data_IF_242821342702
#
_entry.id   IF_242821342702
#
_cell.length_a   1.000
_cell.length_b   1.000
_cell.length_c   1.000
_cell.angle_alpha   90.00
_cell.angle_beta   90.00
_cell.angle_gamma   90.00
#
_symmetry.space_group_name_H-M   'P 1'
#
loop_
_entity.id
_entity.type
_entity.pdbx_description
1 polymer ?
#
# COMPACT_ATOMS: atom_id res chain seq x y z
N UNK A 1 -1.99 -36.87 2.12
CA UNK A 1 -1.49 -37.56 3.58
C UNK A 1 -0.98 -36.07 3.87
N UNK A 2 -1.56 -35.43 4.97
CA UNK A 2 -1.17 -34.05 5.26
C UNK A 2 -0.31 -34.57 6.69
N UNK A 3 1.01 -34.35 7.00
CA UNK A 3 2.54 -34.30 7.81
C UNK A 3 1.80 -32.86 8.99
N UNK A 4 1.98 -34.09 9.83
CA UNK A 4 1.97 -33.06 11.24
C UNK A 4 2.55 -31.49 11.37
N UNK A 5 2.39 -30.81 12.06
CA UNK A 5 2.67 -29.34 11.25
C UNK A 5 4.08 -29.87 12.39
N UNK A 6 5.25 -28.68 11.48
CA UNK A 6 6.53 -28.94 12.31
C UNK A 6 6.61 -28.38 13.59
N UNK A 7 7.03 -29.17 14.46
CA UNK A 7 7.39 -28.25 15.48
C UNK A 7 8.80 -28.71 16.10
N UNK A 8 9.01 -28.04 17.40
CA UNK A 8 10.49 -27.23 18.02
C UNK A 8 11.25 -28.38 17.60
N UNK A 9 10.62 -29.61 18.31
CA UNK A 9 11.20 -30.91 18.27
C UNK A 9 11.94 -31.43 17.47
N UNK A 10 11.47 -31.22 16.17
CA UNK A 10 11.27 -31.61 14.69
C UNK A 10 12.46 -30.98 14.32
N UNK A 11 12.43 -29.47 14.38
CA UNK A 11 13.32 -28.69 14.02
C UNK A 11 15.02 -29.13 14.99
N UNK A 12 14.79 -29.36 16.13
CA UNK A 12 15.66 -29.70 17.02
C UNK A 12 16.25 -30.84 16.46
N UNK A 13 15.94 -32.15 16.05
CA UNK A 13 16.24 -33.32 15.75
C UNK A 13 17.13 -32.95 14.29
N UNK A 14 16.43 -31.94 13.56
CA UNK A 14 16.86 -31.92 12.31
C UNK A 14 18.37 -31.33 12.49
N UNK A 15 18.09 -29.86 13.47
CA UNK A 15 19.86 -29.25 13.50
C UNK A 15 20.71 -30.12 13.81
N UNK A 16 20.72 -31.04 14.84
CA UNK A 16 21.56 -32.30 15.46
C UNK A 16 21.89 -32.96 14.13
N UNK A 17 21.04 -33.12 13.22
CA UNK A 17 21.61 -34.16 11.96
C UNK A 17 22.34 -33.07 10.95
N UNK A 18 21.91 -31.70 10.70
CA UNK A 18 22.54 -31.31 10.26
C UNK A 18 24.48 -30.63 10.12
N UNK A 19 25.48 -31.01 9.45
CA UNK A 19 26.58 -30.60 9.63
C UNK A 19 26.67 -29.37 9.81
N UNK A 20 26.05 -28.40 8.96
CA UNK A 20 25.89 -26.66 9.14
C UNK A 20 25.10 -26.37 10.38
N UNK A 21 24.20 -26.66 10.60
CA UNK A 21 23.54 -26.12 11.92
C UNK A 21 24.01 -26.82 13.71
N UNK A 22 24.68 -27.93 12.89
CA UNK A 22 25.42 -28.81 13.90
C UNK A 22 26.14 -28.05 14.74
N UNK A 23 27.57 -27.43 13.53
CA UNK A 23 28.43 -26.83 13.99
C UNK A 23 28.02 -25.15 14.23
N UNK A 24 27.08 -24.57 13.82
CA UNK A 24 26.52 -23.46 14.20
C UNK A 24 25.95 -23.65 15.68
N UNK A 25 25.06 -24.28 16.57
CA UNK A 25 24.54 -24.73 17.47
C UNK A 25 26.01 -25.28 18.73
N UNK A 26 26.92 -25.86 18.07
CA UNK A 26 28.43 -25.69 18.89
C UNK A 26 28.75 -24.58 19.07
N UNK A 27 29.19 -23.69 17.75
CA UNK A 27 29.98 -22.37 17.90
C UNK A 27 28.76 -21.05 19.17
N UNK A 28 27.45 -21.43 18.95
CA UNK A 28 26.74 -20.13 19.56
C UNK A 28 26.85 -20.72 21.05
N UNK A 29 26.73 -22.38 21.55
CA UNK A 29 27.09 -22.78 22.71
C UNK A 29 27.93 -22.39 23.46
N UNK A 30 29.26 -22.46 22.79
CA UNK A 30 30.77 -22.44 23.49
C UNK A 30 31.21 -20.56 23.07
N UNK A 31 30.36 -19.87 22.45
CA UNK A 31 30.78 -18.64 22.25
C UNK A 31 32.23 -18.39 21.98
N UNK A 32 32.67 -19.73 20.94
CA UNK A 32 33.68 -19.50 20.02
C UNK A 32 33.52 -20.33 18.66
N UNK A 33 33.64 -19.17 17.39
CA UNK A 33 33.67 -19.51 16.11
C UNK A 33 34.96 -18.59 15.45
N UNK A 34 35.09 -19.72 14.23
CA UNK A 34 35.74 -19.11 13.31
C UNK A 34 34.89 -18.53 12.41
N UNK A 35 36.07 -16.37 11.91
CA UNK A 35 34.84 -15.83 10.97
C UNK A 35 35.35 -15.87 9.71
N UNK A 36 36.66 -16.38 9.47
CA UNK A 36 36.94 -17.33 8.29
C UNK A 36 36.16 -18.61 7.66
N UNK A 37 35.39 -18.81 8.67
CA UNK A 37 34.74 -19.95 7.98
C UNK A 37 33.77 -20.04 7.04
N UNK A 38 33.51 -20.84 6.19
CA UNK A 38 33.25 -20.69 5.22
C UNK A 38 31.52 -21.15 4.98
N UNK A 39 31.32 -22.08 5.98
CA UNK A 39 29.93 -22.49 6.41
C UNK A 39 29.19 -21.41 7.12
N UNK A 40 29.66 -20.79 8.13
CA UNK A 40 29.13 -19.44 8.87
C UNK A 40 29.07 -18.19 7.77
N UNK A 41 29.27 -18.21 6.85
CA UNK A 41 29.50 -16.95 5.74
C UNK A 41 28.01 -16.28 5.90
N UNK A 42 26.87 -16.99 5.52
CA UNK A 42 25.63 -16.68 5.23
C UNK A 42 24.88 -16.62 6.71
N UNK A 43 25.48 -16.55 7.92
CA UNK A 43 24.71 -16.30 9.21
C UNK A 43 26.09 -14.92 9.93
N UNK A 44 27.26 -14.67 9.06
CA UNK A 44 28.08 -13.77 9.75
C UNK A 44 27.15 -12.36 10.19
N UNK A 45 26.60 -12.13 9.37
CA UNK A 45 25.52 -10.79 10.03
C UNK A 45 25.35 -10.93 11.13
N UNK A 46 24.28 -11.96 11.35
CA UNK A 46 23.70 -12.10 12.59
C UNK A 46 24.02 -13.01 13.66
N UNK A 47 25.45 -14.01 13.56
CA UNK A 47 25.83 -14.92 14.43
C UNK A 47 26.02 -14.55 16.14
N UNK A 48 26.57 -13.37 16.09
CA UNK A 48 26.53 -12.48 17.26
C UNK A 48 25.16 -12.42 18.36
N UNK A 49 24.08 -12.55 17.26
CA UNK A 49 22.68 -12.04 18.01
C UNK A 49 21.33 -14.07 18.18
N UNK A 50 22.65 -14.67 17.61
CA UNK A 50 21.83 -16.48 17.68
C UNK A 50 22.31 -16.52 19.26
N UNK A 51 20.93 -17.20 19.76
CA UNK A 51 20.91 -17.40 21.20
C UNK A 51 20.42 -19.29 20.72
N UNK A 52 21.19 -20.27 21.44
CA UNK A 52 20.77 -21.58 21.57
C UNK A 52 19.85 -22.22 23.17
N UNK A 53 19.00 -22.51 22.67
CA UNK A 53 17.99 -22.92 23.34
C UNK A 53 17.27 -24.52 23.43
N UNK A 54 16.94 -25.29 24.29
CA UNK A 54 16.28 -26.95 23.43
C UNK A 54 17.00 -27.44 22.39
N UNK A 55 18.71 -27.14 22.15
CA UNK A 55 19.33 -27.76 20.80
C UNK A 55 18.42 -27.37 19.52
N UNK A 56 17.50 -25.96 19.49
CA UNK A 56 17.03 -24.57 18.71
C UNK A 56 18.11 -23.47 18.92
N UNK A 57 18.20 -22.77 17.38
CA UNK A 57 19.28 -21.83 17.64
C UNK A 57 18.05 -20.60 17.24
N UNK A 58 17.76 -19.35 17.30
CA UNK A 58 17.13 -18.67 17.49
C UNK A 58 17.85 -17.51 17.51
N UNK A 59 16.83 -16.37 16.56
CA UNK A 59 17.42 -15.08 15.91
C UNK A 59 16.46 -14.48 17.10
N UNK A 60 16.80 -13.46 18.60
CA UNK A 60 15.95 -13.12 19.14
C UNK A 60 15.18 -13.88 19.53
N UNK A 61 13.25 -13.80 19.21
CA UNK A 61 12.30 -14.95 19.42
C UNK A 61 12.29 -15.71 18.48
N UNK A 62 12.65 -15.96 17.34
CA UNK A 62 12.27 -16.43 15.89
C UNK A 62 12.99 -17.30 15.60
N UNK A 63 12.38 -18.60 15.48
CA UNK A 63 13.72 -20.17 15.59
C UNK A 63 14.12 -19.94 13.79
N UNK A 64 15.10 -20.50 13.78
CA UNK A 64 16.18 -20.20 12.62
C UNK A 64 16.15 -21.82 12.32
N UNK A 65 15.69 -21.97 10.90
CA UNK A 65 15.30 -23.14 9.94
C UNK A 65 16.30 -24.04 9.08
N UNK A 66 16.48 -25.32 9.65
CA UNK A 66 17.60 -25.92 8.62
C UNK A 66 17.11 -26.16 7.34
N UNK A 67 18.10 -26.24 6.84
CA UNK A 67 17.98 -26.10 5.18
C UNK A 67 16.92 -27.24 4.92
N UNK A 68 17.26 -28.68 5.28
CA UNK A 68 16.00 -29.54 5.38
C UNK A 68 14.74 -29.18 5.60
N UNK A 69 14.31 -28.41 6.19
CA UNK A 69 13.07 -28.42 6.57
C UNK A 69 12.30 -26.83 5.97
N UNK A 70 13.32 -26.34 5.04
CA UNK A 70 12.77 -24.84 4.97
C UNK A 70 11.93 -25.87 3.40
N UNK A 71 11.85 -26.28 2.56
CA UNK A 71 11.08 -26.82 1.74
C UNK A 71 9.49 -26.94 2.00
N UNK A 72 9.67 -27.57 3.51
CA UNK A 72 8.50 -28.42 4.34
C UNK A 72 7.47 -27.10 4.24
N UNK A 73 8.41 -25.72 5.29
CA UNK A 73 7.91 -24.90 5.84
C UNK A 73 7.26 -24.11 4.30
N UNK A 74 8.20 -23.80 3.62
CA UNK A 74 7.27 -23.03 2.49
C UNK A 74 6.31 -23.30 1.49
N UNK A 75 6.24 -24.81 1.66
CA UNK A 75 4.95 -25.45 1.32
C UNK A 75 3.88 -25.22 2.69
N UNK A 76 3.81 -24.94 3.73
CA UNK A 76 3.02 -25.12 4.66
C UNK A 76 2.21 -23.44 4.16
N UNK A 77 2.96 -22.56 4.03
CA UNK A 77 3.04 -21.22 3.90
C UNK A 77 2.61 -20.66 2.57
N UNK A 78 2.43 -21.35 1.30
CA UNK A 78 1.96 -21.51 0.33
C UNK A 78 0.50 -22.25 0.05
N UNK A 79 0.01 -22.88 1.21
CA UNK A 79 -1.11 -24.00 0.57
C UNK A 79 -1.99 -23.25 0.46
N UNK A 80 -2.34 -22.18 1.25
CA UNK A 80 -3.35 -21.38 1.03
C UNK A 80 -3.39 -20.03 0.00
N UNK A 81 -2.13 -19.83 -0.87
CA UNK A 81 -2.31 -19.02 -1.41
C UNK A 81 -2.53 -17.71 -0.86
N UNK A 82 -2.26 -17.23 0.57
CA UNK A 82 -2.59 -16.04 0.99
C UNK A 82 -2.10 -14.88 -0.04
N UNK A 83 -0.76 -14.79 -0.13
CA UNK A 83 0.15 -14.00 -1.36
C UNK A 83 0.93 -13.40 -0.99
N UNK A 84 2.13 -13.42 -1.78
CA UNK A 84 3.79 -13.04 -1.12
C UNK A 84 3.85 -11.94 0.31
N UNK A 85 2.86 -11.34 0.32
CA UNK A 85 3.15 -10.22 1.25
C UNK A 85 2.53 -10.64 2.61
N UNK A 86 1.46 -11.40 2.71
CA UNK A 86 1.10 -12.37 3.85
C UNK A 86 2.17 -13.45 3.89
N UNK A 87 2.70 -13.87 3.16
CA UNK A 87 3.34 -15.30 3.40
C UNK A 87 4.74 -14.62 4.11
N UNK A 88 5.13 -13.25 3.26
CA UNK A 88 6.46 -12.78 4.25
C UNK A 88 6.15 -12.56 5.90
N UNK A 89 5.06 -12.12 5.59
CA UNK A 89 5.04 -11.14 6.98
C UNK A 89 4.77 -12.22 7.99
N UNK A 90 3.89 -13.59 7.75
CA UNK A 90 3.83 -14.94 8.68
C UNK A 90 5.10 -15.59 9.04
N UNK A 91 6.13 -15.57 7.95
CA UNK A 91 6.67 -16.49 8.22
C UNK A 91 8.37 -15.58 8.86
N UNK A 92 8.11 -14.46 8.77
CA UNK A 92 8.84 -13.40 9.48
C UNK A 92 8.97 -13.45 11.00
N UNK A 93 7.37 -13.96 11.32
CA UNK A 93 7.19 -14.32 12.59
C UNK A 93 7.52 -15.15 13.72
N UNK A 94 7.87 -16.28 13.31
CA UNK A 94 7.97 -17.40 13.47
C UNK A 94 9.51 -18.17 13.04
N UNK A 95 9.80 -18.02 11.86
CA UNK A 95 11.07 -18.69 11.02
C UNK A 95 11.93 -17.61 10.55
N UNK A 96 13.31 -18.22 10.42
CA UNK A 96 14.01 -17.19 10.26
C UNK A 96 15.64 -18.57 9.06
N UNK A 97 15.64 -17.73 8.24
CA UNK A 97 16.67 -17.98 7.65
C UNK A 97 17.99 -16.94 6.15
N UNK A 98 19.11 -17.01 6.03
CA UNK A 98 19.15 -16.39 4.88
C UNK A 98 18.42 -16.06 3.69
N UNK A 99 18.24 -17.17 3.42
CA UNK A 99 17.23 -16.38 1.94
C UNK A 99 15.90 -16.70 1.89
N UNK A 100 15.03 -16.62 3.06
CA UNK A 100 14.01 -16.69 3.35
C UNK A 100 13.04 -15.72 2.25
N UNK A 101 13.52 -14.58 1.98
CA UNK A 101 12.58 -13.65 1.23
C UNK A 101 12.66 -14.10 -0.31
N UNK A 102 13.44 -14.44 -0.68
CA UNK A 102 13.93 -15.30 -1.77
C UNK A 102 13.16 -16.35 -2.40
N UNK A 103 13.29 -17.21 -1.26
CA UNK A 103 13.00 -18.59 -1.43
C UNK A 103 10.95 -18.40 -1.16
N UNK A 104 10.63 -17.75 -0.67
CA UNK A 104 8.84 -17.44 -1.03
C UNK A 104 8.69 -17.08 -2.05
N UNK A 105 9.81 -15.62 -3.08
CA UNK A 105 9.57 -15.41 -4.08
C UNK A 105 9.90 -16.45 -5.27
N UNK A 106 10.54 -17.54 -5.13
CA UNK A 106 10.84 -18.70 -5.89
C UNK A 106 9.24 -19.57 -6.06
N UNK A 107 8.91 -19.59 -4.57
CA UNK A 107 7.74 -20.92 -4.63
C UNK A 107 6.48 -19.96 -5.20
N UNK A 108 6.23 -18.90 -5.06
CA UNK A 108 4.87 -17.73 -5.69
C UNK A 108 5.40 -17.80 -7.12
N UNK A 109 6.44 -17.67 -7.30
CA UNK A 109 6.76 -17.42 -8.96
C UNK A 109 6.57 -18.57 -10.18
N UNK A 110 7.46 -19.74 -9.21
CA UNK A 110 6.58 -21.31 -9.87
C UNK A 110 5.28 -21.78 -9.79
N UNK A 111 4.25 -20.87 -8.80
CA UNK A 111 3.35 -21.56 -9.14
C UNK A 111 2.54 -20.46 -9.51
N UNK A 112 1.39 -21.84 -10.77
CA UNK A 112 0.43 -21.47 -12.13
C UNK A 112 -0.19 -20.41 -10.99
N UNK A 113 -0.97 -21.02 -9.85
CA UNK A 113 -2.41 -20.43 -9.50
C UNK A 113 -2.01 -18.95 -9.11
N UNK A 114 -1.15 -18.73 -8.33
CA UNK A 114 -0.36 -17.23 -7.88
C UNK A 114 0.22 -16.62 -9.23
N UNK A 115 0.61 -17.25 -10.13
CA UNK A 115 1.34 -16.31 -11.18
C UNK A 115 -0.06 -15.47 -11.89
N UNK A 116 -1.29 -16.35 -12.10
CA UNK A 116 -2.30 -15.63 -12.65
C UNK A 116 -3.14 -14.79 -12.20
N UNK A 117 -2.59 -14.35 -10.71
CA UNK A 117 -3.19 -13.15 -9.45
C UNK A 117 -2.54 -12.12 -9.75
N UNK A 118 -0.90 -12.27 -10.27
CA UNK A 118 -0.18 -11.57 -10.49
C UNK A 118 -0.47 -10.64 -11.78
N UNK A 119 -0.79 -9.34 -11.58
CA UNK A 119 -1.03 -8.28 -12.62
C UNK A 119 0.39 -8.13 -13.07
N UNK A 120 1.09 -9.07 -14.03
CA UNK A 120 2.35 -8.83 -14.64
C UNK A 120 2.22 -7.63 -15.43
N UNK A 121 1.20 -6.67 -15.40
CA UNK A 121 1.15 -5.69 -16.39
C UNK A 121 2.60 -4.63 -16.49
N UNK A 122 3.17 -4.73 -17.46
CA UNK A 122 4.48 -3.86 -17.39
C UNK A 122 4.36 -2.76 -16.75
N UNK A 123 4.49 -1.82 -15.99
CA UNK A 123 4.12 -0.77 -14.94
C UNK A 123 4.60 0.49 -15.53
N UNK A 124 3.77 0.56 -16.20
CA UNK A 124 3.67 1.93 -17.53
C UNK A 124 4.81 2.69 -16.50
N UNK A 125 6.09 3.30 -17.56
CA UNK A 125 7.00 4.12 -17.29
C UNK A 125 5.94 5.02 -16.08
N UNK A 126 6.46 5.58 -15.06
CA UNK A 126 6.21 6.76 -14.20
C UNK A 126 6.32 7.68 -14.79
N UNK A 127 5.67 8.83 -16.36
CA UNK A 127 5.28 9.60 -16.26
C UNK A 127 5.07 10.91 -15.57
N UNK A 128 6.72 10.77 -14.46
CA UNK A 128 6.26 12.38 -14.01
C UNK A 128 5.90 13.04 -14.63
N UNK A 129 4.20 13.82 -14.04
CA UNK A 129 3.64 14.57 -14.37
C UNK A 129 4.47 15.95 -14.05
N UNK A 130 4.13 17.15 -14.91
CA UNK A 130 5.21 18.26 -14.68
C UNK A 130 4.89 18.57 -12.56
N UNK A 131 5.64 18.85 -11.65
CA UNK A 131 5.07 19.46 -10.74
C UNK A 131 4.43 20.71 -11.05
N UNK A 132 3.23 20.87 -10.02
CA UNK A 132 2.65 22.06 -10.04
C UNK A 132 3.68 22.98 -9.53
N UNK A 133 3.42 23.94 -9.71
CA UNK A 133 4.52 25.45 -9.36
C UNK A 133 3.91 26.32 -8.63
N UNK A 134 2.48 26.58 -8.80
CA UNK A 134 2.13 27.42 -7.54
C UNK A 134 0.29 27.14 -7.29
N UNK A 135 -0.21 27.46 -6.06
CA UNK A 135 -1.54 27.04 -5.83
C UNK A 135 -2.31 27.42 -7.10
N UNK A 136 -3.65 26.55 -7.31
CA UNK A 136 -4.66 26.87 -8.20
C UNK A 136 -3.83 26.42 -9.60
N UNK A 137 -2.74 26.28 -9.75
CA UNK A 137 -2.29 25.63 -11.29
C UNK A 137 -2.74 24.18 -11.51
N UNK A 138 -2.86 23.54 -10.99
CA UNK A 138 -3.45 22.20 -11.18
C UNK A 138 -4.43 21.46 -9.97
N UNK A 139 -5.86 21.74 -10.12
CA UNK A 139 -6.28 20.60 -9.31
C UNK A 139 -6.64 19.12 -9.60
N UNK A 140 -6.49 18.17 -8.52
CA UNK A 140 -7.13 17.36 -9.16
C UNK A 140 -8.49 16.82 -8.37
N UNK A 141 -9.62 15.98 -9.22
CA UNK A 141 -11.09 16.49 -8.58
C UNK A 141 -11.31 14.36 -8.84
N UNK A 142 -12.04 14.04 -8.18
CA UNK A 142 -12.64 12.41 -7.81
C UNK A 142 -13.98 12.87 -7.21
N UNK A 143 -15.24 12.06 -7.34
CA UNK A 143 -16.28 11.27 -6.84
C UNK A 143 -15.84 9.94 -6.09
N UNK A 144 -16.33 9.79 -4.63
CA UNK A 144 -16.05 8.81 -3.43
C UNK A 144 -17.23 8.46 -3.01
N UNK A 145 -17.34 7.31 -2.23
CA UNK A 145 -18.71 7.03 -1.43
C UNK A 145 -17.93 7.28 -0.35
N UNK A 146 -18.62 7.87 0.61
CA UNK A 146 -18.19 7.73 2.20
C UNK A 146 -19.87 6.99 2.41
N UNK A 147 -19.54 6.55 3.53
CA UNK A 147 -21.05 6.11 4.39
C UNK A 147 -22.41 6.58 3.73
N UNK A 148 -22.43 5.88 2.89
CA UNK A 148 -23.57 5.97 2.09
C UNK A 148 -24.19 7.32 1.20
N UNK A 149 -23.31 8.15 1.26
CA UNK A 149 -23.50 9.61 0.11
C UNK A 149 -22.07 9.49 -0.28
N UNK A 150 -22.44 10.55 -1.43
CA UNK A 150 -21.31 10.74 -2.54
C UNK A 150 -20.67 11.90 -2.34
N UNK A 151 -19.33 12.03 -2.30
CA UNK A 151 -18.32 13.01 -1.86
C UNK A 151 -17.27 13.75 -3.10
N UNK A 152 -17.50 14.95 -3.69
CA UNK A 152 -16.76 15.18 -4.30
C UNK A 152 -15.44 15.70 -3.86
N UNK A 153 -14.32 15.57 -3.81
CA UNK A 153 -12.84 15.70 -3.65
C UNK A 153 -12.56 16.98 -4.97
N UNK A 154 -11.79 18.21 -4.25
CA UNK A 154 -11.08 18.69 -4.98
C UNK A 154 -10.19 19.05 -4.66
N UNK A 155 -8.79 18.47 -4.70
CA UNK A 155 -7.41 18.79 -4.58
C UNK A 155 -6.75 19.97 -4.89
N UNK A 156 -6.35 20.61 -4.33
CA UNK A 156 -4.45 21.25 -5.08
C UNK A 156 -3.28 20.89 -4.77
N UNK A 157 -2.91 20.25 -6.13
CA UNK A 157 -1.34 19.51 -6.94
C UNK A 157 -0.10 20.42 -5.73
N UNK A 158 -0.50 21.96 -5.94
CA UNK A 158 0.46 23.05 -5.49
C UNK A 158 0.60 22.49 -3.44
N UNK A 159 -0.24 22.83 -3.00
CA UNK A 159 -0.76 22.92 -1.78
C UNK A 159 -1.27 22.12 -1.03
N UNK A 160 -0.97 20.78 -1.70
CA UNK A 160 -2.07 20.16 -1.33
C UNK A 160 -3.86 20.15 -0.30
N UNK A 161 -4.12 21.24 -0.56
CA UNK A 161 -5.37 21.81 0.35
C UNK A 161 -6.71 21.26 -0.48
N UNK A 162 -7.19 20.25 0.35
CA UNK A 162 -8.98 20.20 0.11
C UNK A 162 -10.23 20.20 0.71
N UNK A 163 -11.32 20.91 -0.86
CA UNK A 163 -11.79 20.76 -0.70
C UNK A 163 -13.07 19.30 -0.89
N UNK A 164 -13.89 19.48 0.15
CA UNK A 164 -14.94 18.79 -0.33
C UNK A 164 -16.17 19.16 -0.21
N UNK A 165 -17.28 18.20 -0.97
CA UNK A 165 -18.60 18.47 -1.34
C UNK A 165 -19.61 17.64 -1.70
N UNK A 166 -20.12 17.77 -0.43
CA UNK A 166 -21.22 16.77 0.04
C UNK A 166 -22.82 16.53 -0.86
N UNK A 167 -22.58 15.12 -1.50
CA UNK A 167 -23.57 15.02 -2.33
C UNK A 167 -24.85 13.80 -2.29
N UNK A 168 -25.89 14.53 -1.69
CA UNK A 168 -26.75 13.18 -0.89
C UNK A 168 -26.86 11.92 -1.50
N UNK A 169 -27.39 12.26 -3.12
CA UNK A 169 -27.13 10.93 -4.17
C UNK A 169 -26.09 11.37 -4.99
N UNK A 170 -26.51 10.33 -6.10
CA UNK A 170 -25.11 9.94 -6.84
C UNK A 170 -25.56 11.64 -8.01
N UNK A 171 -24.18 12.54 -8.08
CA UNK A 171 -24.25 13.94 -8.36
C UNK A 171 -24.13 13.51 -9.84
N UNK A 172 -25.26 14.74 -10.45
CA UNK A 172 -25.00 14.60 -11.94
C UNK A 172 -24.02 15.82 -12.34
N UNK A 173 -23.52 15.93 -13.54
CA UNK A 173 -22.69 16.65 -13.87
C UNK A 173 -23.22 18.40 -13.74
N UNK A 174 -24.09 18.67 -14.08
CA UNK A 174 -24.62 20.01 -13.49
C UNK A 174 -24.53 20.64 -12.15
N UNK A 175 -24.65 19.38 -11.15
CA UNK A 175 -24.13 20.06 -9.84
C UNK A 175 -22.32 19.76 -9.84
N UNK A 176 -21.67 19.19 -10.21
CA UNK A 176 -20.14 19.08 -10.08
C UNK A 176 -19.69 20.68 -10.94
N UNK A 177 -20.54 20.47 -11.96
CA UNK A 177 -19.49 22.86 -12.36
C UNK A 177 -20.09 23.43 -11.44
N UNK A 178 -21.21 23.05 -11.09
CA UNK A 178 -22.14 24.85 -10.29
C UNK A 178 -20.86 24.83 -8.94
N UNK A 179 -20.45 23.80 -8.21
CA UNK A 179 -19.33 23.65 -7.35
C UNK A 179 -18.54 24.11 -7.46
N UNK A 180 -17.81 23.51 -9.08
CA UNK A 180 -16.34 23.90 -9.27
C UNK A 180 -16.54 25.01 -9.94
N UNK A 181 -17.52 25.86 -10.62
CA UNK A 181 -17.74 27.37 -10.57
C UNK A 181 -17.65 28.50 -9.48
N UNK A 182 -18.26 28.00 -8.30
CA UNK A 182 -18.21 28.75 -7.38
C UNK A 182 -16.73 28.53 -6.53
N UNK A 183 -16.09 27.40 -6.82
CA UNK A 183 -15.00 26.84 -6.02
C UNK A 183 -13.81 28.27 -7.12
N UNK A 184 -13.75 28.34 -7.93
CA UNK A 184 -12.95 29.21 -9.21
C UNK A 184 -13.63 30.65 -9.41
N UNK A 185 -14.79 31.05 -8.81
CA UNK A 185 -15.09 32.10 -8.35
C UNK A 185 -14.23 33.20 -7.17
N UNK A 186 -13.70 31.61 -6.40
CA UNK A 186 -13.05 32.13 -4.81
C UNK A 186 -11.78 32.60 -5.37
N UNK A 187 -11.02 31.42 -6.01
CA UNK A 187 -9.88 31.05 -5.60
C UNK A 187 -8.96 31.13 -7.02
N UNK A 188 -9.57 31.71 -7.79
CA UNK A 188 -9.43 31.37 -9.41
C UNK A 188 -9.46 30.37 -10.37
N UNK A 189 -9.63 30.28 -11.65
CA UNK A 189 -9.20 29.10 -12.74
C UNK A 189 -8.00 28.72 -12.40
N UNK A 190 -8.18 27.03 -12.58
CA UNK A 190 -6.92 26.48 -12.94
C UNK A 190 -6.55 26.95 -14.32
N UNK A 191 -5.32 26.37 -14.63
CA UNK A 191 -4.62 26.03 -15.54
C UNK A 191 -4.57 24.71 -16.47
N UNK A 192 -5.20 23.63 -15.09
CA UNK A 192 -5.12 22.37 -15.35
C UNK A 192 -6.22 21.37 -14.18
N UNK A 193 -7.20 20.65 -15.29
CA UNK A 193 -7.99 20.03 -14.19
C UNK A 193 -8.21 18.60 -14.53
N UNK A 194 -7.31 17.79 -13.63
CA UNK A 194 -7.10 16.82 -13.82
C UNK A 194 -8.39 15.48 -13.14
N UNK A 195 -9.32 14.57 -13.68
CA UNK A 195 -10.28 13.48 -13.85
C UNK A 195 -10.18 12.42 -13.76
N UNK A 196 -11.16 11.14 -13.13
CA UNK A 196 -10.73 10.25 -13.87
C UNK A 196 -11.86 10.13 -14.92
N UNK A 197 -11.61 9.07 -15.51
CA UNK A 197 -12.32 9.05 -17.10
C UNK A 197 -13.96 8.45 -16.89
N UNK A 198 -14.51 9.19 -16.30
CA UNK A 198 -15.89 8.63 -16.00
C UNK A 198 -17.33 9.79 -16.65
N UNK A 199 -18.37 9.16 -16.83
CA UNK A 199 -19.59 10.32 -17.18
C UNK A 199 -19.48 11.08 -16.60
N UNK A 200 -19.43 11.56 -15.16
CA UNK A 200 -19.64 12.82 -14.62
C UNK A 200 -18.59 13.88 -15.28
N UNK A 201 -16.95 13.58 -15.73
CA UNK A 201 -16.10 14.61 -16.15
C UNK A 201 -15.94 14.14 -17.74
N UNK A 202 -16.62 13.42 -18.50
CA UNK A 202 -16.65 13.67 -20.04
C UNK A 202 -17.98 13.88 -20.36
N UNK A 203 -18.76 14.18 -19.82
CA UNK A 203 -20.08 14.72 -20.84
C UNK A 203 -20.17 16.11 -21.60
N UNK A 204 -20.54 15.65 -22.74
CA UNK A 204 -20.76 17.23 -23.19
C UNK A 204 -20.57 18.38 -22.54
N UNK A 205 -21.50 18.58 -21.34
CA UNK A 205 -21.95 19.60 -20.69
C UNK A 205 -20.78 20.22 -20.21
N UNK A 206 -19.89 18.81 -19.62
CA UNK A 206 -18.48 19.14 -18.82
C UNK A 206 -17.69 20.04 -19.93
N UNK A 207 -17.52 19.72 -20.97
CA UNK A 207 -16.35 19.73 -22.29
C UNK A 207 -16.14 20.75 -22.29
N UNK A 208 -17.98 21.77 -22.37
CA UNK A 208 -18.01 22.88 -22.81
C UNK A 208 -17.82 23.78 -22.09
N UNK A 209 -18.39 23.49 -20.47
CA UNK A 209 -17.95 25.15 -19.41
C UNK A 209 -16.31 24.72 -19.17
N UNK A 210 -15.61 23.39 -19.41
CA UNK A 210 -14.49 23.37 -18.81
C UNK A 210 -13.70 24.01 -19.95
N UNK A 211 -13.77 23.99 -21.03
CA UNK A 211 -13.11 25.09 -22.33
C UNK A 211 -14.10 25.96 -22.55
N UNK A 212 -14.75 26.71 -21.75
CA UNK A 212 -14.96 28.18 -21.67
C UNK A 212 -14.51 28.84 -20.59
N UNK A 213 -14.00 28.00 -19.37
CA UNK A 213 -12.88 28.59 -18.79
C UNK A 213 -11.68 29.02 -18.84
N UNK A 214 -11.18 28.08 -20.24
CA UNK A 214 -9.88 27.82 -20.70
C UNK A 214 -8.94 26.94 -20.10
N UNK A 215 -10.05 26.04 -19.44
CA UNK A 215 -8.81 25.14 -18.12
C UNK A 215 -8.51 23.77 -19.42
N UNK A 216 -7.51 23.22 -19.14
CA UNK A 216 -6.67 21.97 -20.11
C UNK A 216 -7.35 20.91 -19.22
N UNK A 217 -8.09 19.81 -19.78
CA UNK A 217 -8.85 18.89 -19.11
C UNK A 217 -8.04 17.81 -19.59
N UNK A 218 -7.23 17.26 -18.31
CA UNK A 218 -6.33 15.70 -18.50
C UNK A 218 -7.50 14.34 -17.51
N UNK A 219 -7.47 13.88 -18.83
CA UNK A 219 -8.72 12.51 -18.07
C UNK A 219 -7.05 11.83 -17.81
N UNK A 220 -7.71 10.75 -16.97
CA UNK A 220 -7.33 9.64 -17.11
C UNK A 220 -7.61 8.01 -16.57
N UNK A 221 -7.12 7.44 -17.57
CA UNK A 221 -7.93 5.96 -17.35
C UNK A 221 -8.02 5.34 -15.74
N UNK A 222 -9.21 4.93 -16.00
CA UNK A 222 -9.97 4.01 -14.48
C UNK A 222 -8.76 3.24 -14.22
N UNK A 223 -8.47 2.74 -14.64
CA UNK A 223 -6.78 1.13 -14.17
C UNK A 223 -5.57 1.63 -14.37
N UNK A 224 -5.10 3.24 -14.32
CA UNK A 224 -4.07 3.19 -14.25
C UNK A 224 -3.43 4.22 -12.71
N UNK A 225 -3.64 3.27 -11.80
CA UNK A 225 -3.40 3.47 -10.35
C UNK A 225 -2.72 4.80 -10.33
N UNK A 226 -1.60 5.02 -10.59
CA UNK A 226 -0.42 5.71 -10.81
C UNK A 226 -0.51 6.96 -10.37
N UNK A 227 -1.50 7.41 -11.61
CA UNK A 227 -1.82 8.61 -12.21
C UNK A 227 -2.53 9.80 -11.18
N UNK A 228 -3.77 9.35 -10.79
CA UNK A 228 -4.24 10.39 -10.12
C UNK A 228 -3.52 9.88 -8.76
N UNK A 229 -2.99 9.64 -7.99
CA UNK A 229 -2.16 8.77 -6.73
C UNK A 229 -2.83 10.16 -5.77
N UNK A 230 -2.63 11.42 -5.84
CA UNK A 230 -3.46 12.16 -4.95
C UNK A 230 -4.71 12.26 -4.67
N UNK A 231 -5.63 12.23 -5.36
CA UNK A 231 -7.10 12.45 -5.26
C UNK A 231 -7.23 10.39 -4.69
N UNK A 232 -6.51 9.85 -5.35
CA UNK A 232 -6.68 8.17 -4.61
C UNK A 232 -6.49 8.12 -3.14
N UNK A 233 -5.24 8.87 -2.81
CA UNK A 233 -5.00 8.49 -1.37
C UNK A 233 -5.83 9.68 -0.34
N UNK A 234 -6.32 10.63 -0.83
CA UNK A 234 -7.16 11.11 -0.07
C UNK A 234 -8.93 11.01 -0.25
N UNK A 235 -9.15 9.98 -1.19
CA UNK A 235 -10.41 9.43 -1.16
C UNK A 235 -10.14 7.61 -0.21
N UNK A 236 -8.78 7.53 0.51
CA UNK A 236 -8.53 6.41 0.93
C UNK A 236 -8.70 7.10 2.77
N UNK A 237 -8.05 8.37 2.68
CA UNK A 237 -7.88 8.72 3.74
C UNK A 237 -9.14 9.43 4.18
N UNK A 238 -9.87 9.65 3.47
CA UNK A 238 -11.54 9.83 3.78
C UNK A 238 -12.62 8.94 4.09
N UNK A 239 -12.52 7.51 3.50
CA UNK A 239 -13.07 6.44 3.27
C UNK A 239 -12.92 5.76 4.73
N UNK A 240 -10.89 6.01 5.25
CA UNK A 240 -11.31 4.91 6.07
C UNK A 240 -10.94 5.29 7.41
N UNK A 241 -11.13 6.60 7.52
CA UNK A 241 -11.53 7.97 8.98
C UNK A 241 -12.30 6.95 9.33
N UNK A 242 -12.58 6.79 10.64
CA UNK A 242 -13.82 6.00 11.63
C UNK A 242 -14.45 7.24 12.08
N UNK A 243 -13.75 8.75 12.67
CA UNK A 243 -14.36 9.43 13.76
C UNK A 243 -13.89 11.09 13.45
N UNK A 244 -14.16 11.25 12.16
CA UNK A 244 -14.35 12.36 11.41
C UNK A 244 -15.64 13.19 11.32
N UNK A 245 -16.14 14.51 12.45
CA UNK A 245 -16.85 14.85 12.39
C UNK A 245 -16.88 15.77 11.22
N UNK A 246 -18.27 15.37 10.45
CA UNK A 246 -19.09 15.88 9.82
C UNK A 246 -19.98 16.71 10.23
N UNK A 247 -19.57 18.14 10.68
CA UNK A 247 -20.33 19.39 11.33
C UNK A 247 -21.45 19.76 10.12
N UNK A 248 -22.34 18.88 10.27
CA UNK A 248 -24.07 18.76 10.06
C UNK A 248 -24.90 19.29 10.30
N UNK A 249 -24.52 21.28 10.62
CA UNK A 249 -25.67 22.35 11.21
C UNK A 249 -25.98 22.70 10.67
N UNK A 250 -27.01 22.34 9.66
CA UNK A 250 -27.57 23.17 8.78
C UNK A 250 -29.32 23.38 8.69
N UNK A 251 -29.53 23.47 9.85
CA UNK A 251 -31.23 23.89 9.80
C UNK A 251 -31.48 25.04 10.17
N UNK A 252 -30.74 25.54 8.90
CA UNK A 252 -31.18 27.27 8.21
C UNK A 252 -31.12 27.35 6.93
N UNK A 253 -31.97 27.43 6.09
CA UNK A 253 -31.61 28.46 5.06
C UNK A 253 -30.80 28.84 4.42
N UNK A 254 -29.54 28.78 3.70
CA UNK A 254 -28.99 29.49 3.12
C UNK A 254 -27.36 28.37 2.48
N UNK A 255 -27.51 28.92 1.24
CA UNK A 255 -26.88 28.27 0.11
C UNK A 255 -25.51 27.74 -0.42
N UNK A 256 -24.50 27.30 0.90
CA UNK A 256 -23.54 27.10 1.00
C UNK A 256 -23.21 26.05 1.46
N UNK A 257 -23.42 24.39 1.71
CA UNK A 257 -22.48 23.47 1.90
C UNK A 257 -21.46 23.36 1.91
N UNK A 258 -20.39 23.47 2.38
CA UNK A 258 -18.65 24.10 2.48
C UNK A 258 -18.80 23.26 3.57
N UNK A 259 -18.15 21.83 3.36
CA UNK A 259 -16.96 20.90 4.39
C UNK A 259 -15.54 21.10 4.28
N UNK A 260 -15.41 21.73 5.28
CA UNK A 260 -14.14 21.60 5.39
C UNK A 260 -13.48 20.58 6.34
N UNK A 261 -13.05 19.55 5.61
CA UNK A 261 -12.79 17.98 6.48
C UNK A 261 -11.07 18.53 7.24
N UNK A 262 -10.80 19.18 8.01
CA UNK A 262 -9.76 19.35 8.94
C UNK A 262 -9.34 17.48 9.00
N UNK A 263 -8.53 17.33 8.56
CA UNK A 263 -7.83 16.22 8.66
C UNK A 263 -6.48 16.23 9.76
N UNK A 264 -6.93 16.33 11.17
CA UNK A 264 -5.91 16.79 12.37
C UNK A 264 -5.43 15.25 12.59
N UNK A 265 -4.25 15.72 12.00
CA UNK A 265 -2.92 14.37 12.77
C UNK A 265 -2.18 13.86 11.48
N UNK A 266 -2.02 14.71 9.94
CA UNK A 266 -0.82 13.67 9.48
C UNK A 266 -0.51 15.59 8.39
N UNK A 267 0.33 16.03 9.29
CA UNK A 267 1.48 17.02 8.73
C UNK A 267 2.51 16.13 7.36
N UNK A 268 1.85 16.16 6.05
CA UNK A 268 2.14 15.66 5.07
C UNK A 268 4.02 16.24 4.73
N UNK A 269 4.80 15.71 5.97
CA UNK A 269 6.44 15.60 4.96
C UNK A 269 6.31 14.78 4.27
N UNK A 270 6.62 14.98 2.93
CA UNK A 270 7.07 14.06 2.05
C UNK A 270 7.99 15.17 1.19
N UNK A 271 9.14 14.57 1.31
CA UNK A 271 11.13 14.91 1.14
C UNK A 271 10.73 14.67 -0.33
#
# INVERSE_FOLDING_TARGET
>A
MHGLPLTATDIAKAMRKDPVYGQLLLAVKSGVYDRQEKLFKPYLQVIDSLTAEADCLHYGNIVVVPSRQQNKLLFELHHTHIGIVNMKTLAKKYDWWPSLDKDIESVVASCVGCSKFTDKSPMAPLIQKPWATWPMERLHVDVVDYKGVKLLLVIDAFTKFMWTYLFGRAPSTTQILRVLHSLFAGYGIPNFLVSPDNSLFISQEFSEDISSWCINHVKQPLNHLASNGIAKLAASIVTSSKDGCFCCNATSSSSSNKCVILVSGYSFSII
#
